data_IF_451873422722
#
_entry.id   IF_451873422722
#
_cell.length_a   1.000
_cell.length_b   1.000
_cell.length_c   1.000
_cell.angle_alpha   90.00
_cell.angle_beta   90.00
_cell.angle_gamma   90.00
#
_symmetry.space_group_name_H-M   'P 1'
#
loop_
_entity.id
_entity.type
_entity.pdbx_description
1 polymer ?
#
# COMPACT_ATOMS: atom_id res chain seq x y z
N UNK A 1 -2.84 4.91 -13.03
CA UNK A 1 -2.94 4.04 -11.97
C UNK A 1 -1.53 3.31 -11.27
N UNK A 2 -0.94 2.75 -12.30
CA UNK A 2 0.05 2.38 -12.60
C UNK A 2 1.48 2.23 -11.61
N UNK A 3 1.27 4.00 -11.49
CA UNK A 3 2.05 4.61 -10.35
C UNK A 3 1.44 4.26 -9.18
N UNK A 4 0.31 4.16 -8.62
CA UNK A 4 0.09 3.72 -7.43
C UNK A 4 0.43 2.58 -6.65
N UNK A 5 0.67 1.11 -6.91
CA UNK A 5 1.45 0.02 -6.45
C UNK A 5 2.93 0.48 -5.97
N UNK A 6 3.38 1.47 -6.97
CA UNK A 6 5.05 1.59 -6.79
C UNK A 6 5.60 2.56 -5.92
N UNK A 7 3.65 3.53 -5.12
CA UNK A 7 4.56 4.45 -4.63
C UNK A 7 3.96 3.90 -3.58
N UNK A 8 2.94 3.11 -3.01
CA UNK A 8 2.42 2.38 -1.81
C UNK A 8 4.25 1.63 -1.34
N UNK A 9 4.56 0.91 -1.90
CA UNK A 9 5.41 0.04 -1.59
C UNK A 9 7.09 0.94 -0.71
N UNK A 10 6.88 2.29 -1.77
CA UNK A 10 8.20 3.24 -1.01
C UNK A 10 7.89 3.60 -0.08
N UNK A 11 6.12 4.06 0.06
CA UNK A 11 5.90 4.13 1.62
C UNK A 11 6.05 3.68 2.76
N UNK A 12 5.86 2.41 2.29
CA UNK A 12 5.60 1.40 3.37
C UNK A 12 6.79 0.77 3.43
N UNK A 13 7.94 0.37 2.71
CA UNK A 13 8.88 -0.17 2.80
C UNK A 13 10.00 0.03 2.23
N UNK A 14 10.21 1.38 1.71
CA UNK A 14 11.53 2.13 0.76
C UNK A 14 11.52 1.06 -0.25
N UNK A 15 10.38 0.70 -1.31
CA UNK A 15 10.62 -0.18 -1.93
C UNK A 15 11.01 -2.05 -2.11
N UNK A 16 10.73 -2.09 -1.00
CA UNK A 16 10.88 -3.41 -0.56
C UNK A 16 12.47 -3.97 0.36
N UNK A 17 13.27 -2.58 0.93
CA UNK A 17 14.51 -2.78 1.48
C UNK A 17 14.41 -2.89 2.71
N UNK A 18 12.88 -2.41 3.92
CA UNK A 18 12.72 -2.54 5.00
C UNK A 18 11.37 -3.40 5.17
N UNK A 19 11.73 -4.66 4.76
CA UNK A 19 10.41 -5.60 4.45
C UNK A 19 10.46 -6.22 5.98
N UNK A 20 9.31 -6.30 6.52
CA UNK A 20 9.16 -7.08 8.02
C UNK A 20 9.27 -8.49 7.61
N UNK A 21 10.54 -9.30 8.46
CA UNK A 21 10.71 -10.54 8.63
C UNK A 21 11.34 -11.10 6.79
N UNK A 22 10.16 -12.13 6.60
CA UNK A 22 9.61 -12.95 5.48
C UNK A 22 8.39 -12.90 4.59
N UNK A 23 8.01 -11.44 5.02
CA UNK A 23 7.30 -11.64 4.63
C UNK A 23 7.08 -11.21 3.67
N UNK A 24 7.72 -10.78 2.46
CA UNK A 24 8.18 -10.43 1.50
C UNK A 24 6.54 -9.59 1.13
N UNK A 25 6.34 -8.66 2.03
CA UNK A 25 4.86 -7.99 1.57
C UNK A 25 5.35 -6.76 2.05
N UNK A 26 6.08 -5.91 0.71
CA UNK A 26 6.35 -4.71 0.96
C UNK A 26 5.39 -3.33 1.03
N UNK A 27 4.35 -3.41 0.77
CA UNK A 27 3.48 -2.76 1.01
C UNK A 27 2.63 -2.42 1.81
N UNK A 28 3.14 -2.97 3.29
CA UNK A 28 2.34 -3.21 4.34
C UNK A 28 1.21 -3.95 4.37
N UNK A 29 0.49 -4.56 3.36
CA UNK A 29 -0.61 -4.97 3.49
C UNK A 29 -1.25 -6.37 4.53
N UNK A 30 -2.04 -5.56 5.14
CA UNK A 30 -2.51 -6.64 6.76
C UNK A 30 -3.78 -7.13 6.36
N UNK A 31 -4.19 -8.07 6.71
CA UNK A 31 -5.47 -9.03 6.97
C UNK A 31 -6.05 -8.36 8.92
N UNK A 32 -7.15 -8.99 8.32
CA UNK A 32 -7.98 -8.29 9.52
C UNK A 32 -7.28 -8.89 10.55
N UNK A 33 -7.13 -8.23 12.08
CA UNK A 33 -6.59 -8.52 13.06
C UNK A 33 -5.36 -8.16 13.40
N UNK A 34 -4.89 -7.65 12.57
CA UNK A 34 -3.48 -6.69 12.37
C UNK A 34 -2.30 -7.69 11.82
N UNK A 35 -2.58 -8.60 11.18
CA UNK A 35 -1.44 -9.84 11.08
C UNK A 35 -1.10 -9.36 9.49
N UNK A 36 0.22 -9.24 9.14
CA UNK A 36 0.71 -8.92 8.03
C UNK A 36 0.77 -10.20 7.43
N UNK A 37 0.20 -9.71 6.01
CA UNK A 37 -0.18 -10.77 5.14
C UNK A 37 1.40 -11.04 4.48
N UNK A 38 1.64 -12.74 4.78
CA UNK A 38 2.96 -13.40 4.09
C UNK A 38 2.67 -14.09 2.71
N UNK A 39 3.92 -13.38 2.26
CA UNK A 39 3.89 -13.92 0.56
C UNK A 39 4.96 -15.11 0.26
N UNK A 40 4.35 -15.78 -0.59
CA UNK A 40 5.88 -17.00 -0.85
C UNK A 40 7.19 -15.95 -1.83
N UNK A 41 6.56 -14.78 -2.78
CA UNK A 41 7.55 -14.13 -3.31
C UNK A 41 7.18 -12.53 -3.51
N UNK A 42 7.92 -11.91 -4.19
CA UNK A 42 7.52 -10.65 -4.27
C UNK A 42 6.56 -10.71 -5.32
N UNK A 43 6.64 -11.47 -6.23
CA UNK A 43 5.65 -11.16 -7.35
C UNK A 43 3.91 -11.69 -6.72
N UNK A 44 3.91 -12.92 -5.84
CA UNK A 44 2.93 -13.25 -5.10
C UNK A 44 2.22 -11.89 -4.61
N UNK A 45 3.26 -11.11 -3.68
CA UNK A 45 2.72 -9.70 -3.38
C UNK A 45 1.71 -8.85 -4.12
N UNK A 46 2.42 -8.67 -5.40
CA UNK A 46 2.54 -7.81 -6.06
C UNK A 46 0.93 -8.09 -6.98
N UNK A 47 0.99 -9.27 -7.31
CA UNK A 47 -0.52 -9.68 -7.99
C UNK A 47 -1.44 -9.83 -7.01
N UNK A 48 -1.52 -10.07 -5.61
CA UNK A 48 -2.28 -10.16 -4.64
C UNK A 48 -2.79 -8.75 -4.24
N UNK A 49 -1.65 -8.22 -3.77
CA UNK A 49 -1.82 -6.76 -3.68
C UNK A 49 -2.95 -5.90 -4.64
N UNK A 50 -2.51 -6.15 -5.96
CA UNK A 50 -2.72 -5.16 -7.01
C UNK A 50 -4.19 -5.74 -7.01
N UNK A 51 -4.48 -6.98 -7.01
CA UNK A 51 -6.41 -7.82 -7.21
C UNK A 51 -6.46 -6.79 -6.11
N UNK A 52 -6.54 -6.82 -4.76
CA UNK A 52 -6.93 -6.02 -4.04
C UNK A 52 -7.69 -4.32 -4.05
N UNK A 53 -6.39 -3.70 -3.91
CA UNK A 53 -6.34 -2.81 -4.85
C UNK A 53 -7.42 -2.46 -6.19
N UNK A 54 -7.71 -3.04 -6.65
CA UNK A 54 -8.72 -3.14 -7.92
C UNK A 54 -10.19 -3.49 -7.41
N UNK A 55 -10.02 -4.62 -6.60
CA UNK A 55 -11.49 -5.00 -6.30
C UNK A 55 -12.28 -4.63 -4.98
N UNK A 56 -11.13 -4.14 -3.72
CA UNK A 56 -11.76 -3.78 -2.92
C UNK A 56 -11.53 -1.92 -2.55
N UNK A 57 -10.71 -1.25 -3.90
CA UNK A 57 -10.80 0.53 -3.33
C UNK A 57 -10.91 1.08 -5.49
N UNK A 58 -10.13 0.54 -5.60
CA UNK A 58 -10.57 1.17 -7.40
C UNK A 58 -12.39 0.96 -8.01
N UNK A 59 -12.48 -0.31 -7.69
CA UNK A 59 -14.08 -0.38 -7.96
C UNK A 59 -15.00 0.03 -7.72
N UNK A 60 -14.48 0.42 -6.19
CA UNK A 60 -15.60 1.16 -5.40
C UNK A 60 -15.24 2.86 -5.30
N UNK A 61 -14.34 3.49 -6.25
CA UNK A 61 -14.13 4.70 -6.29
C UNK A 61 -13.17 4.91 -5.10
N UNK A 62 -12.50 4.18 -4.81
CA UNK A 62 -11.08 4.42 -3.58
C UNK A 62 -10.31 4.93 -4.67
N UNK A 63 -10.05 5.94 -5.41
CA UNK A 63 -8.51 6.07 -6.40
C UNK A 63 -7.26 7.00 -5.82
N UNK A 64 -8.16 7.96 -4.86
CA UNK A 64 -6.71 8.59 -3.93
C UNK A 64 -6.32 8.47 -3.19
N UNK A 65 -5.03 8.81 -3.08
CA UNK A 65 -4.35 8.22 -1.89
C UNK A 65 -4.97 8.97 -0.82
N UNK A 66 -5.46 9.64 -0.34
CA UNK A 66 -6.21 10.59 0.91
C UNK A 66 -7.80 9.56 0.87
N UNK A 67 -8.20 9.06 -0.17
CA UNK A 67 -9.52 8.30 0.24
C UNK A 67 -9.16 6.91 0.38
N UNK A 68 -8.13 6.13 -0.42
CA UNK A 68 -7.56 5.14 -0.05
C UNK A 68 -6.68 4.34 1.54
N UNK A 69 -6.44 5.88 1.91
CA UNK A 69 -5.68 5.99 3.27
C UNK A 69 -6.74 5.49 4.22
N UNK A 70 -8.08 6.11 4.10
CA UNK A 70 -9.09 5.21 5.09
C UNK A 70 -9.22 4.07 5.65
N UNK A 71 -9.17 3.31 4.33
CA UNK A 71 -8.96 1.98 4.74
C UNK A 71 -7.97 1.09 5.05
N UNK A 72 -6.75 1.67 3.72
CA UNK A 72 -5.54 1.22 3.79
C UNK A 72 -5.02 1.27 5.21
N UNK A 73 -4.70 2.41 5.69
CA UNK A 73 -3.95 2.26 6.88
C UNK A 73 -4.85 3.40 8.02
N UNK A 74 -6.10 3.32 8.98
CA UNK A 74 -6.87 4.14 9.34
C UNK A 74 -5.83 5.34 9.92
N UNK A 75 -5.19 4.74 11.13
CA UNK A 75 -4.45 5.40 12.01
C UNK A 75 -3.76 6.58 11.77
N UNK A 76 -3.72 6.85 10.03
CA UNK A 76 -2.65 7.74 9.52
C UNK A 76 -3.85 8.95 9.56
N UNK A 77 -4.62 8.78 9.60
CA UNK A 77 -5.92 10.08 9.35
C UNK A 77 -5.47 11.33 10.56
N UNK A 78 -5.76 10.30 12.05
CA UNK A 78 -5.26 10.88 13.39
C UNK A 78 -3.83 11.41 13.26
N UNK A 79 -3.04 11.01 12.32
CA UNK A 79 -1.53 11.81 12.52
C UNK A 79 -1.15 12.53 11.36
N UNK A 80 -2.35 13.41 10.69
CA UNK A 80 -2.27 14.41 9.78
C UNK A 80 -2.24 13.82 8.54
N UNK A 81 -2.11 12.39 7.80
CA UNK A 81 -2.31 11.88 6.97
C UNK A 81 -1.00 11.62 6.30
N UNK A 82 0.19 11.42 7.23
CA UNK A 82 1.32 11.03 6.42
C UNK A 82 1.58 9.97 5.42
N UNK A 83 0.19 8.87 5.75
CA UNK A 83 0.38 8.24 4.27
C UNK A 83 0.19 8.57 3.18
N UNK A 84 -1.01 9.53 2.99
CA UNK A 84 -1.48 9.63 2.08
C UNK A 84 -0.71 11.00 0.95
N UNK A 85 0.12 11.84 1.91
CA UNK A 85 1.07 12.79 1.70
C UNK A 85 2.27 11.96 1.21
N UNK A 86 2.70 11.13 2.02
CA UNK A 86 3.97 10.08 1.26
C UNK A 86 3.56 9.48 -0.04
N UNK A 87 2.51 8.74 -0.32
CA UNK A 87 2.06 8.04 -1.24
C UNK A 87 1.99 9.05 -2.38
N UNK A 88 1.39 10.17 -2.59
CA UNK A 88 1.12 11.42 -3.20
C UNK A 88 2.58 11.87 -4.15
N UNK A 89 3.45 12.48 -3.17
CA UNK A 89 4.91 12.27 -3.28
C UNK A 89 5.62 11.58 -4.44
N UNK A 90 5.48 10.27 -3.97
CA UNK A 90 6.08 9.40 -5.03
C UNK A 90 5.39 9.13 -6.12
N UNK A 91 4.21 8.94 -6.15
CA UNK A 91 3.79 8.89 -7.31
C UNK A 91 3.52 10.29 -8.28
N UNK A 92 4.09 11.51 -7.71
CA UNK A 92 4.71 12.46 -8.57
C UNK A 92 6.32 12.31 -8.97
N UNK A 93 7.24 11.80 -8.55
CA UNK A 93 8.50 11.12 -8.94
C UNK A 93 8.33 10.42 -9.81
N UNK A 94 7.68 9.34 -9.76
CA UNK A 94 7.29 8.32 -10.92
C UNK A 94 6.88 8.84 -12.10
N UNK A 95 6.51 10.09 -12.30
CA UNK A 95 6.19 10.31 -13.69
C UNK A 95 6.28 10.07 -14.60
#
# INVERSE_FOLDING_TARGET
MWRLLPAIAMQESNGGKKVIGNXKNPFGYVIYGGSVLRFASFLDAIERVGKGLREDYLNKGLSKPEEIMAKYTPPSIALGGPWAKGVSIFMEELR
#
